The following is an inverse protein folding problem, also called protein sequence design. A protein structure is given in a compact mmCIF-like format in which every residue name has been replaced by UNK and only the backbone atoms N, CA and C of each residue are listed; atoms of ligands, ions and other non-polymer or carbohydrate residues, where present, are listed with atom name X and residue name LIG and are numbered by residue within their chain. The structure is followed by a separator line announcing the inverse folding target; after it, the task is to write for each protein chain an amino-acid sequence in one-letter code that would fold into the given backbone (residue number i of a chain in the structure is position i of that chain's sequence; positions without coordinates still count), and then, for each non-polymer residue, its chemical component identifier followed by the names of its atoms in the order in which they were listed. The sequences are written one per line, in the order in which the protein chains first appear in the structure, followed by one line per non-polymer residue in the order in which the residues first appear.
data_IF_365612614327
#
_entry.id   IF_365612614327
#
_cell.length_a   1.000
_cell.length_b   1.000
_cell.length_c   1.000
_cell.angle_alpha   90.00
_cell.angle_beta   90.00
_cell.angle_gamma   90.00
#
_symmetry.space_group_name_H-M   'P 1'
#
loop_
_entity.id
_entity.type
_entity.pdbx_description
1 polymer ?
#
# COMPACT_ATOMS: atom_id res chain seq x y z
N UNK A 1 -8.78 -2.00 13.00
CA UNK A 1 -7.35 -2.23 11.99
C UNK A 1 -7.29 -0.47 11.68
N UNK A 2 -6.06 -0.07 11.31
CA UNK A 2 -5.97 0.71 10.88
C UNK A 2 -5.10 1.15 9.83
N UNK A 3 -5.41 1.72 8.62
CA UNK A 3 -4.15 1.43 7.12
C UNK A 3 -4.12 3.50 7.01
N UNK A 4 -2.89 3.45 7.32
CA UNK A 4 -1.92 5.02 6.86
C UNK A 4 -1.18 5.23 6.13
N UNK A 5 -1.04 6.55 5.67
CA UNK A 5 -2.05 7.57 6.00
C UNK A 5 -3.56 7.19 4.52
N UNK A 6 -4.90 8.26 5.22
CA UNK A 6 -5.70 8.26 4.94
C UNK A 6 -5.96 8.58 3.25
N UNK A 7 -5.08 9.36 3.08
CA UNK A 7 -4.21 10.09 1.40
C UNK A 7 -3.15 9.78 1.36
N UNK A 8 -2.86 9.41 -0.43
CA UNK A 8 -1.06 9.27 -0.77
C UNK A 8 -1.34 10.71 -1.26
N UNK A 9 0.22 10.92 -1.55
CA UNK A 9 0.69 12.45 -1.89
C UNK A 9 0.57 12.20 -3.38
N UNK A 10 0.47 13.28 -4.45
CA UNK A 10 0.22 13.26 -5.83
C UNK A 10 1.14 12.70 -6.38
N UNK A 11 1.73 12.03 -7.34
CA UNK A 11 2.91 11.93 -8.28
C UNK A 11 3.18 13.37 -9.45
N UNK A 12 3.96 12.96 -10.28
CA UNK A 12 4.44 14.32 -11.16
C UNK A 12 4.79 13.14 -12.37
N UNK A 13 4.11 13.46 -13.50
CA UNK A 13 4.57 13.20 -14.90
C UNK A 13 6.36 12.83 -14.76
N UNK A 14 6.69 11.74 -15.23
CA UNK A 14 7.88 11.48 -15.44
C UNK A 14 8.96 11.52 -14.64
N UNK A 15 8.61 11.16 -13.37
CA UNK A 15 9.05 11.76 -11.92
C UNK A 15 9.21 10.57 -11.51
N UNK A 16 9.96 9.82 -10.27
CA UNK A 16 10.42 8.79 -9.52
C UNK A 16 8.76 9.01 -8.44
N UNK A 17 8.23 8.12 -8.47
CA UNK A 17 7.19 8.29 -7.40
C UNK A 17 7.41 7.26 -5.92
N UNK A 18 7.59 7.59 -4.30
CA UNK A 18 7.70 6.63 -3.70
C UNK A 18 6.83 7.12 -2.24
N UNK A 19 5.95 6.09 -1.57
CA UNK A 19 5.11 6.87 -0.65
C UNK A 19 5.62 5.34 0.25
N UNK A 20 5.17 5.86 1.58
CA UNK A 20 4.54 4.72 2.27
C UNK A 20 3.60 4.17 2.76
N UNK A 21 2.75 2.79 2.96
CA UNK A 21 1.13 2.96 3.39
C UNK A 21 2.00 2.03 5.11
N UNK A 22 1.18 2.67 6.00
CA UNK A 22 1.46 1.88 7.27
C UNK A 22 0.12 0.89 7.81
N UNK A 23 0.05 -0.32 8.09
CA UNK A 23 -0.93 -1.01 8.67
C UNK A 23 -0.61 -1.34 10.05
N UNK A 24 -1.68 -1.00 11.04
CA UNK A 24 -1.46 -0.41 12.26
C UNK A 24 -2.63 -1.61 13.40
N UNK A 25 -2.22 -1.89 14.81
CA UNK A 25 -3.73 -2.72 15.11
C UNK A 25 -3.27 -4.13 14.76
N UNK A 26 -2.34 -4.25 14.75
CA UNK A 26 -2.38 -5.99 13.94
C UNK A 26 -1.27 -6.64 13.87
N UNK A 27 -0.38 -7.46 13.49
CA UNK A 27 0.27 -8.03 12.28
C UNK A 27 -0.48 -8.77 11.14
N UNK A 28 0.24 -8.42 9.96
CA UNK A 28 -0.53 -9.19 8.99
C UNK A 28 -0.93 -9.85 8.61
N UNK A 29 -1.53 -11.15 8.11
CA UNK A 29 -1.43 -12.48 7.47
C UNK A 29 -1.28 -12.10 5.94
N UNK A 30 0.18 -12.38 5.94
CA UNK A 30 0.89 -12.55 4.59
C UNK A 30 -0.13 -13.50 3.54
N UNK A 31 -0.61 -14.90 3.93
CA UNK A 31 -0.88 -15.58 3.13
C UNK A 31 -2.81 -15.09 2.50
N UNK A 32 -3.16 -13.96 3.64
CA UNK A 32 -4.47 -13.34 3.17
C UNK A 32 -4.19 -12.00 2.63
N UNK A 33 -3.44 -11.49 2.68
CA UNK A 33 -2.89 -9.98 1.77
C UNK A 33 -2.83 -10.27 0.51
N UNK A 34 -3.66 -9.36 -0.16
CA UNK A 34 -3.85 -8.58 -1.25
C UNK A 34 -3.73 -7.40 -1.83
N UNK A 35 -3.05 -7.34 -2.98
CA UNK A 35 -2.90 -5.95 -3.77
C UNK A 35 -2.54 -5.67 -5.06
N UNK A 36 -3.66 -4.43 -5.64
CA UNK A 36 -3.04 -4.10 -6.71
C UNK A 36 -3.19 -2.94 -6.84
N UNK A 37 -2.75 -2.29 -8.40
CA UNK A 37 -2.37 -1.22 -8.76
C UNK A 37 -2.85 -1.03 -10.20
N UNK A 38 -3.45 0.09 -10.65
CA UNK A 38 -3.46 0.22 -11.96
C UNK A 38 -3.37 0.71 -13.06
N UNK A 39 -1.51 1.00 -12.67
CA UNK A 39 -0.97 1.63 -13.57
C UNK A 39 0.50 0.34 -13.79
N UNK A 40 1.02 -0.14 -14.64
CA UNK A 40 1.82 -1.50 -14.56
C UNK A 40 3.50 -0.77 -14.53
N UNK A 41 3.62 0.81 -14.42
CA UNK A 41 5.04 1.37 -13.92
C UNK A 41 4.72 1.37 -12.34
N UNK A 42 4.15 1.23 -11.57
CA UNK A 42 3.70 1.11 -10.14
C UNK A 42 3.85 -0.36 -9.76
N UNK A 43 4.57 -0.28 -8.65
CA UNK A 43 4.69 -2.04 -8.05
C UNK A 43 4.18 -1.16 -6.61
N UNK A 44 3.81 -2.31 -5.15
CA UNK A 44 4.00 -2.09 -3.97
C UNK A 44 4.55 -3.45 -3.35
N UNK A 45 5.75 -2.84 -2.69
CA UNK A 45 6.59 -3.63 -1.92
C UNK A 45 6.25 -3.88 -0.22
N UNK A 46 5.99 -5.50 -0.17
CA UNK A 46 5.28 -5.50 1.17
C UNK A 46 6.60 -5.26 1.87
N UNK A 47 7.15 -4.88 3.32
CA UNK A 47 8.22 -5.10 4.25
C UNK A 47 8.20 -6.16 4.30
N UNK A 48 9.40 -7.10 4.53
CA UNK A 48 9.85 -8.30 5.52
C UNK A 48 10.38 -7.80 6.75
N UNK A 49 10.19 -8.18 7.89
CA UNK A 49 10.82 -7.42 9.13
C UNK A 49 11.50 -8.78 9.21
N UNK A 50 12.92 -8.65 10.61
CA UNK A 50 13.47 -9.97 10.83
C UNK A 50 12.44 -10.48 11.79
N UNK A 51 12.82 -11.77 11.70
CA UNK A 51 11.95 -12.95 12.35
C UNK A 51 10.68 -12.99 11.84
N UNK A 52 10.12 -12.43 10.67
CA UNK A 52 8.53 -12.24 10.13
C UNK A 52 7.57 -11.68 10.85
N UNK A 53 7.91 -11.24 12.69
CA UNK A 53 6.89 -10.31 12.93
C UNK A 53 6.61 -9.22 12.45
N UNK A 54 5.57 -8.76 12.21
CA UNK A 54 5.29 -7.32 11.16
C UNK A 54 5.37 -7.47 9.64
N UNK A 55 5.56 -8.75 8.99
CA UNK A 55 6.29 -8.66 7.44
C UNK A 55 4.17 -8.04 7.02
N UNK A 56 4.25 -7.21 6.04
CA UNK A 56 3.44 -6.90 4.88
C UNK A 56 2.68 -5.53 6.18
N UNK A 57 3.24 -5.53 7.28
CA UNK A 57 2.33 -4.38 8.26
C UNK A 57 2.93 -3.02 7.40
N UNK A 58 4.03 -3.14 6.85
CA UNK A 58 4.24 -1.84 5.92
C UNK A 58 4.48 -1.45 4.38
N UNK A 59 4.06 -0.88 4.06
CA UNK A 59 3.88 -1.23 2.04
C UNK A 59 4.96 -0.05 1.68
N UNK A 60 5.76 -0.13 0.45
CA UNK A 60 6.19 1.30 -0.34
C UNK A 60 5.76 1.22 -1.39
N UNK A 61 4.63 1.76 -2.06
CA UNK A 61 4.41 2.16 -3.17
C UNK A 61 5.23 2.58 -4.17
N UNK A 62 5.72 2.26 -4.93
CA UNK A 62 7.04 2.90 -5.91
C UNK A 62 6.47 3.02 -7.28
N UNK A 63 6.52 3.52 -8.06
CA UNK A 63 6.44 3.63 -9.64
C UNK A 63 7.53 4.91 -10.45
N UNK A 64 7.17 5.33 -12.02
CA UNK A 64 7.33 6.12 -12.44
C UNK A 64 6.46 6.66 -13.23
N UNK A 65 5.20 7.43 -13.30
CA UNK A 65 4.03 7.56 -14.12
C UNK A 65 4.90 8.21 -15.57
N UNK A 66 3.98 7.50 -16.26
CA UNK A 66 4.46 7.89 -18.49
C UNK A 66 3.22 8.65 -18.97
N UNK A 67 2.21 8.34 -17.76
CA UNK A 67 0.78 9.66 -18.47
C UNK A 67 -0.12 10.41 -17.65
N UNK A 68 -0.36 11.08 -17.66
CA UNK A 68 -1.12 11.98 -16.68
C UNK A 68 -2.75 11.25 -15.96
N UNK A 69 -2.73 9.96 -16.28
CA UNK A 69 -3.94 9.58 -15.73
C UNK A 69 -4.04 9.14 -14.33
N UNK A 70 -5.00 9.06 -13.46
CA UNK A 70 -5.09 8.80 -11.69
C UNK A 70 -4.66 7.34 -11.92
N UNK A 71 -3.76 6.92 -10.24
CA UNK A 71 -3.50 5.76 -10.17
C UNK A 71 -4.27 5.32 -9.01
N UNK A 72 -4.84 4.49 -9.55
CA UNK A 72 -5.53 3.42 -8.19
C UNK A 72 -4.88 2.32 -7.74
N UNK A 73 -4.96 2.73 -6.33
CA UNK A 73 -4.10 1.60 -5.75
C UNK A 73 -5.30 0.47 -4.30
N UNK A 74 -5.53 -0.49 -4.38
CA UNK A 74 -6.09 -1.65 -3.59
C UNK A 74 -5.38 -2.53 -3.01
N UNK A 75 -6.02 -2.23 -1.75
CA UNK A 75 -5.26 -3.45 -0.38
C UNK A 75 -6.00 -3.57 0.24
N UNK A 76 -5.91 -5.02 0.55
CA UNK A 76 -7.09 -5.92 1.78
C UNK A 76 -6.27 -7.14 2.15
N UNK A 77 -6.65 -7.47 3.36
CA UNK A 77 -6.30 -8.60 3.90
C UNK A 77 -6.88 -8.56 5.65
N UNK A 78 -5.67 -9.57 6.26
CA UNK A 78 -6.69 -9.62 7.81
C UNK A 78 -5.21 -9.68 8.86
N UNK A 79 -5.43 -9.60 9.75
CA UNK A 79 -4.48 -9.34 11.25
C UNK A 79 -4.50 -10.93 11.99
N UNK A 80 -3.28 -11.22 12.02
CA UNK A 80 -3.57 -12.49 13.35
C UNK A 80 -4.21 -12.04 14.39
N UNK A 81 -5.37 -13.30 15.22
CA UNK A 81 -6.02 -12.41 16.12
C UNK A 81 -5.28 -13.98 17.11
N UNK A 82 -4.89 -13.44 18.27
CA UNK A 82 -4.75 -14.51 19.23
C UNK A 82 -5.27 -15.29 20.24
N UNK A 83 -6.23 -14.18 20.75
CA UNK A 83 -7.58 -14.81 21.89
C UNK A 83 -8.94 -14.03 21.13
N UNK A 84 -8.79 -13.65 20.09
CA UNK A 84 -9.55 -12.96 19.57
C UNK A 84 -9.62 -13.06 18.38
N UNK A 85 -10.82 -12.64 17.24
CA UNK A 85 -10.76 -12.71 15.79
C UNK A 85 -10.15 -11.63 15.47
N UNK A 86 -8.94 -12.10 14.36
CA UNK A 86 -8.35 -11.29 13.51
C UNK A 86 -9.09 -10.13 13.38
N UNK A 87 -8.94 -8.62 12.75
CA UNK A 87 -9.47 -7.89 11.90
C UNK A 87 -9.04 -7.54 10.82
N UNK A 88 -9.98 -8.03 9.62
CA UNK A 88 -10.15 -7.59 8.27
C UNK A 88 -9.91 -5.97 8.13
N UNK A 89 -9.25 -5.94 6.56
CA UNK A 89 -8.97 -4.58 6.30
C UNK A 89 -9.08 -4.16 4.95
N UNK A 90 -9.67 -2.92 4.76
CA UNK A 90 -9.54 -2.91 2.81
C UNK A 90 -9.43 -1.45 2.48
N UNK A 91 -8.67 -0.54 1.55
CA UNK A 91 -8.23 0.29 1.60
C UNK A 91 -8.03 0.66 0.53
N UNK A 92 -8.50 1.94 -0.10
CA UNK A 92 -8.67 2.13 -1.89
C UNK A 92 -7.74 3.64 -1.68
N UNK A 93 -6.89 3.79 -2.35
CA UNK A 93 -6.03 5.19 -2.96
C UNK A 93 -5.89 5.51 -4.16
N UNK A 94 -6.32 7.24 -4.35
CA UNK A 94 -5.80 7.22 -5.70
C UNK A 94 -5.25 8.23 -5.55
N UNK A 95 -3.92 7.88 -6.69
CA UNK A 95 -2.65 9.22 -6.70
C UNK A 95 -2.88 9.50 -7.93
N UNK A 96 -3.36 11.47 -7.77
CA UNK A 96 -3.45 12.36 -9.03
C UNK A 96 -2.16 12.39 -9.27
N UNK A 97 -1.92 12.56 -10.83
CA UNK A 97 -1.09 12.38 -11.93
C UNK A 97 -0.87 14.05 -12.21
N UNK A 98 0.35 14.97 -11.62
CA UNK A 98 0.44 16.23 -11.87
C UNK A 98 1.45 16.86 -13.10
N UNK A 99 1.56 17.57 -13.91
CA UNK A 99 2.48 17.77 -14.85
C UNK A 99 3.89 17.90 -14.28
N UNK A 100 5.14 17.36 -15.08
CA UNK A 100 6.20 17.78 -14.51
C UNK A 100 6.57 19.11 -13.82
N UNK A 101 7.13 18.63 -12.86
CA UNK A 101 8.07 19.84 -11.83
C UNK A 101 9.20 20.93 -12.50
#
# INVERSE_FOLDING_TARGET
MKVSPDRLPDAYLNQPYETNIDISGGVVVGVGFYSEVSDANFIIIPSIAEGGYKDYNLLTVTGTPTTSNPIYIYIAGDTYGTNFPGKQFEKKYTIEVMPSK
#
